data_IF_383578644066
#
_entry.id   IF_383578644066
#
_cell.length_a   1.000
_cell.length_b   1.000
_cell.length_c   1.000
_cell.angle_alpha   90.00
_cell.angle_beta   90.00
_cell.angle_gamma   90.00
#
_symmetry.space_group_name_H-M   'P 1'
#
loop_
_entity.id
_entity.type
_entity.pdbx_description
1 polymer ?
#
# COMPACT_ATOMS: atom_id res chain seq x y z
N UNK A 1 -11.76 1.36 6.01
CA UNK A 1 -10.99 1.07 4.94
C UNK A 1 -10.02 1.81 4.34
N UNK A 2 -11.11 2.29 3.40
CA UNK A 2 -10.12 3.59 2.37
C UNK A 2 -9.21 4.53 2.64
N UNK A 3 -10.10 5.21 3.85
CA UNK A 3 -9.22 6.52 4.51
C UNK A 3 -7.74 5.05 4.93
N UNK A 4 -7.38 4.57 5.79
CA UNK A 4 -6.64 3.55 5.66
C UNK A 4 -5.51 3.23 5.07
N UNK A 5 -6.59 2.84 4.15
CA UNK A 5 -5.39 2.05 2.86
C UNK A 5 -5.04 3.65 2.05
N UNK A 6 -5.45 4.76 1.87
CA UNK A 6 -4.91 6.25 1.07
C UNK A 6 -3.87 6.35 2.16
N UNK A 7 -3.43 7.18 3.39
CA UNK A 7 -3.19 7.23 4.40
C UNK A 7 -1.58 6.11 4.68
N UNK A 8 -1.56 5.01 4.72
CA UNK A 8 -0.85 4.38 4.65
C UNK A 8 0.19 4.46 3.42
N UNK A 9 -0.60 4.38 1.81
CA UNK A 9 0.28 4.48 0.80
C UNK A 9 0.71 5.44 0.79
N UNK A 10 0.24 6.62 1.03
CA UNK A 10 0.71 8.16 0.89
C UNK A 10 2.61 7.93 2.52
N UNK A 11 2.02 7.21 3.55
CA UNK A 11 3.42 7.05 4.13
C UNK A 11 4.30 6.61 3.55
N UNK A 12 3.86 5.39 2.97
CA UNK A 12 4.77 4.39 2.44
C UNK A 12 5.68 5.23 0.80
N UNK A 13 4.72 6.23 0.35
CA UNK A 13 5.10 6.63 -1.06
C UNK A 13 6.31 7.27 -1.73
N UNK A 14 7.11 7.77 -0.47
CA UNK A 14 8.48 7.96 -1.08
C UNK A 14 9.30 6.57 -0.62
N UNK A 15 9.18 5.35 -0.63
CA UNK A 15 10.13 4.72 -0.91
C UNK A 15 9.09 3.48 -1.80
N UNK A 16 7.92 4.06 -2.06
CA UNK A 16 7.46 2.61 -2.74
C UNK A 16 7.42 3.54 -4.64
N UNK A 17 7.46 4.79 -4.64
CA UNK A 17 7.03 5.46 -6.07
C UNK A 17 7.95 7.00 -5.80
N UNK A 18 8.73 7.60 -4.43
CA UNK A 18 8.93 8.51 -4.72
C UNK A 18 10.62 8.69 -4.24
N UNK A 19 11.22 9.66 -3.85
CA UNK A 19 12.75 9.63 -3.77
C UNK A 19 13.48 9.08 -3.47
N UNK A 20 12.76 7.90 -2.54
CA UNK A 20 14.03 6.38 -2.07
C UNK A 20 13.47 5.62 -2.78
N UNK A 21 12.39 5.07 -3.82
CA UNK A 21 12.53 3.78 -5.01
C UNK A 21 13.85 3.21 -5.29
N UNK A 22 14.67 4.06 -5.23
CA UNK A 22 15.59 3.41 -5.91
C UNK A 22 16.70 2.91 -4.77
N UNK A 23 16.24 3.39 -3.77
CA UNK A 23 17.47 2.94 -2.80
C UNK A 23 16.46 1.89 -1.44
N UNK A 24 15.20 1.42 -2.00
CA UNK A 24 14.49 0.60 -1.38
C UNK A 24 14.24 -0.58 -2.12
N UNK A 25 15.23 -1.57 -1.56
CA UNK A 25 14.89 -3.29 -1.79
C UNK A 25 13.60 -3.61 -2.40
N UNK A 26 13.42 -4.74 -3.65
CA UNK A 26 12.20 -5.67 -3.48
C UNK A 26 11.66 -6.01 -2.78
N UNK A 27 12.31 -6.60 -1.30
CA UNK A 27 12.08 -7.02 -0.33
C UNK A 27 11.15 -6.14 0.73
N UNK A 28 11.90 -5.27 0.62
CA UNK A 28 11.56 -3.99 1.43
C UNK A 28 9.76 -3.29 0.81
N UNK A 29 9.90 -3.17 -0.25
CA UNK A 29 8.58 -2.76 -0.81
C UNK A 29 7.91 -4.39 -0.44
N UNK A 30 8.13 -5.46 -0.83
CA UNK A 30 7.39 -6.24 -0.25
C UNK A 30 6.74 -6.21 0.89
N UNK A 31 7.39 -6.06 1.96
CA UNK A 31 7.06 -5.50 3.21
C UNK A 31 5.94 -4.49 3.85
N UNK A 32 6.37 -3.52 2.58
CA UNK A 32 5.61 -2.15 2.77
C UNK A 32 4.20 -2.48 2.59
N UNK A 33 4.18 -3.44 1.03
CA UNK A 33 2.67 -3.75 0.96
C UNK A 33 1.97 -4.72 1.75
N UNK A 34 2.69 -5.60 2.16
CA UNK A 34 1.83 -6.47 3.50
C UNK A 34 1.30 -5.43 4.41
N UNK A 35 2.23 -4.82 4.84
CA UNK A 35 1.54 -4.14 6.09
C UNK A 35 0.41 -2.96 5.55
N UNK A 36 0.35 -2.79 4.32
CA UNK A 36 -0.60 -1.57 3.73
C UNK A 36 -1.72 -2.94 4.19
N UNK A 37 -1.67 -3.98 3.34
CA UNK A 37 -3.16 -4.70 3.55
C UNK A 37 -3.38 -5.66 4.69
N UNK A 38 -2.18 -5.41 5.69
CA UNK A 38 -2.46 -5.76 6.94
C UNK A 38 -3.31 -4.82 7.94
N UNK A 39 -3.13 -4.04 7.31
CA UNK A 39 -3.47 -2.34 7.83
C UNK A 39 -5.17 -2.61 7.92
N UNK A 40 -5.28 -2.65 6.49
CA UNK A 40 -6.66 -2.68 5.91
C UNK A 40 -7.04 -3.48 6.08
N UNK A 41 -6.93 -4.73 6.21
CA UNK A 41 -7.82 -5.96 6.93
C UNK A 41 -8.06 -5.83 8.18
N UNK A 42 -7.20 -5.36 9.22
CA UNK A 42 -7.43 -5.09 10.12
C UNK A 42 -8.45 -3.85 10.53
N UNK A 43 -8.87 -3.24 9.52
CA UNK A 43 -9.89 -2.13 9.65
C UNK A 43 -11.04 -2.59 8.69
N UNK A 44 -11.05 -3.44 7.98
CA UNK A 44 -12.06 -4.13 6.61
C UNK A 44 -12.90 -5.09 7.16
N UNK A 45 -13.85 -5.26 6.35
CA UNK A 45 -14.93 -6.27 6.57
C UNK A 45 -14.55 -7.36 5.72
N UNK A 46 -13.94 -7.32 4.28
CA UNK A 46 -13.57 -8.26 3.48
C UNK A 46 -11.99 -8.14 3.75
N UNK A 47 -11.55 -9.92 3.59
CA UNK A 47 -10.48 -9.94 3.41
C UNK A 47 -9.39 -8.99 1.98
N UNK A 48 -8.53 -8.10 1.75
CA UNK A 48 -7.62 -7.61 0.88
C UNK A 48 -6.49 -8.37 0.53
N UNK A 49 -6.34 -8.75 -0.96
CA UNK A 49 -4.99 -9.15 -0.98
C UNK A 49 -4.07 -7.88 -1.51
N UNK A 50 -2.46 -7.76 -1.73
CA UNK A 50 -1.62 -7.02 -2.25
C UNK A 50 -2.33 -6.24 -3.75
N UNK A 51 -2.85 -6.85 -5.12
CA UNK A 51 -3.89 -6.58 -5.78
C UNK A 51 -4.79 -5.81 -6.18
N UNK A 52 -5.79 -6.24 -4.68
CA UNK A 52 -6.82 -5.66 -4.29
C UNK A 52 -6.33 -3.98 -4.21
N UNK A 53 -5.58 -3.93 -3.28
CA UNK A 53 -5.08 -2.79 -2.93
C UNK A 53 -4.44 -2.31 -4.12
N UNK A 54 -3.33 -2.54 -4.85
CA UNK A 54 -2.79 -1.83 -5.51
C UNK A 54 -3.78 -1.63 -7.27
N UNK A 55 -4.67 -2.24 -7.16
CA UNK A 55 -5.66 -2.45 -8.20
C UNK A 55 -6.58 -0.74 -7.87
N UNK A 56 -6.95 -1.02 -6.64
CA UNK A 56 -7.48 -0.06 -5.60
C UNK A 56 -7.24 1.54 -5.58
N UNK A 57 -5.87 1.35 -5.64
CA UNK A 57 -4.80 2.59 -5.80
C UNK A 57 -5.17 3.39 -7.10
N UNK A 58 -4.59 2.60 -8.02
CA UNK A 58 -4.87 2.74 -9.06
C UNK A 58 -6.15 3.24 -9.88
N UNK A 59 -6.66 3.02 -9.02
CA UNK A 59 -8.66 3.14 -9.48
C UNK A 59 -8.54 4.49 -9.09
N UNK A 60 -8.45 4.90 -7.85
CA UNK A 60 -8.02 6.67 -7.03
C UNK A 60 -7.11 7.48 -7.70
N UNK A 61 -6.12 7.26 -8.79
CA UNK A 61 -5.39 7.72 -9.14
C UNK A 61 -5.93 8.38 -10.36
N UNK A 62 -6.74 7.75 -11.35
CA UNK A 62 -7.04 8.27 -12.38
C UNK A 62 -6.26 7.27 -13.89
#
# INVERSE_FOLDING_TARGET
>A
ELRVMVEEIIRAEPQLFGSQVQYTSIARKMELWQRIVDRVNAVGQHPRNREDIRKRWNDLRG
#
